data_IF_918989866311
#
_entry.id   IF_918989866311
#
_cell.length_a   1.000
_cell.length_b   1.000
_cell.length_c   1.000
_cell.angle_alpha   90.00
_cell.angle_beta   90.00
_cell.angle_gamma   90.00
#
_symmetry.space_group_name_H-M   'P 1'
#
loop_
_entity.id
_entity.type
_entity.pdbx_description
1 polymer ?
#
# COMPACT_ATOMS: atom_id res chain seq x y z
N UNK A 1 22.38 40.33 34.39
CA UNK A 1 21.48 40.27 35.03
C UNK A 1 20.50 41.73 33.86
N UNK A 2 19.74 41.44 33.45
CA UNK A 2 18.81 39.79 33.26
C UNK A 2 18.42 40.01 31.32
N UNK A 3 18.61 39.53 30.47
CA UNK A 3 17.99 38.49 29.90
C UNK A 3 16.22 38.98 29.28
N UNK A 4 16.26 39.41 27.67
CA UNK A 4 15.37 39.41 27.01
C UNK A 4 14.51 38.02 27.06
N UNK A 5 13.38 37.96 27.48
CA UNK A 5 12.69 36.50 26.86
C UNK A 5 12.29 36.20 25.83
N UNK A 6 12.68 35.14 25.40
CA UNK A 6 12.52 34.43 24.14
C UNK A 6 10.65 34.36 23.88
N UNK A 7 10.65 34.49 23.17
CA UNK A 7 8.93 33.89 23.21
C UNK A 7 8.44 33.57 21.68
N UNK A 8 9.06 32.10 20.98
CA UNK A 8 8.54 32.06 20.02
C UNK A 8 7.40 30.72 20.39
N UNK A 9 6.39 30.99 19.82
CA UNK A 9 5.30 29.55 20.35
C UNK A 9 4.38 29.78 19.17
N UNK A 10 3.98 28.40 18.64
CA UNK A 10 3.78 28.39 16.88
C UNK A 10 2.73 28.14 17.00
N UNK A 11 1.92 28.50 16.43
CA UNK A 11 0.25 28.84 15.56
C UNK A 11 0.02 29.15 14.46
N UNK A 12 0.42 28.06 13.33
CA UNK A 12 0.04 28.16 11.82
C UNK A 12 -0.98 26.75 11.77
N UNK A 13 -1.82 27.12 12.48
CA UNK A 13 -3.18 25.92 11.71
C UNK A 13 -3.84 26.80 10.53
N UNK A 14 -3.83 26.51 9.27
CA UNK A 14 -5.17 26.29 8.56
C UNK A 14 -5.55 26.97 7.31
N UNK A 15 -5.25 27.00 6.37
CA UNK A 15 -6.36 26.49 4.95
C UNK A 15 -6.03 28.13 3.93
N UNK A 16 -5.70 28.46 3.07
CA UNK A 16 -6.78 28.01 2.18
C UNK A 16 -6.59 26.82 0.97
N UNK A 17 -7.28 26.05 0.65
CA UNK A 17 -7.85 24.81 0.12
C UNK A 17 -8.13 25.33 -0.98
N UNK A 18 -8.12 26.58 -1.95
CA UNK A 18 -8.96 26.93 -2.84
C UNK A 18 -7.73 27.75 -3.91
N UNK A 19 -5.97 27.52 -3.73
CA UNK A 19 -5.15 28.18 -4.82
C UNK A 19 -4.81 27.29 -5.10
N UNK A 20 -5.00 25.89 -5.01
CA UNK A 20 -4.35 24.61 -5.41
C UNK A 20 -5.02 24.17 -6.74
N UNK A 21 -5.86 23.65 -7.14
CA UNK A 21 -6.52 23.42 -8.48
C UNK A 21 -5.85 23.87 -9.87
N UNK A 22 -5.76 25.08 -9.88
CA UNK A 22 -4.85 25.53 -11.17
C UNK A 22 -3.64 25.03 -11.46
N UNK A 23 -2.79 25.61 -9.93
CA UNK A 23 -1.30 24.84 -10.25
C UNK A 23 -1.24 23.26 -10.08
N UNK A 24 -1.88 22.83 -9.40
CA UNK A 24 -2.25 21.28 -9.51
C UNK A 24 -2.11 20.75 -11.17
N UNK A 25 -3.65 21.31 -11.74
CA UNK A 25 -3.45 21.12 -13.02
C UNK A 25 -2.89 21.83 -14.06
N UNK A 26 -2.39 23.07 -14.04
CA UNK A 26 -0.93 23.27 -14.65
C UNK A 26 0.39 22.60 -14.66
N UNK A 27 0.71 21.71 -13.24
CA UNK A 27 1.20 21.25 -13.22
C UNK A 27 1.55 19.54 -14.03
N UNK A 28 -0.05 18.77 -13.79
CA UNK A 28 -0.37 17.75 -14.32
C UNK A 28 -0.14 18.11 -16.30
N UNK A 29 -0.67 19.14 -17.09
CA UNK A 29 -0.40 19.55 -18.06
C UNK A 29 0.90 19.40 -18.39
N UNK A 30 1.75 19.99 -17.93
CA UNK A 30 3.53 20.11 -17.87
C UNK A 30 4.41 18.70 -17.30
N UNK A 31 3.76 18.05 -16.88
CA UNK A 31 4.32 16.74 -16.71
C UNK A 31 3.13 15.63 -16.80
N UNK A 32 3.13 14.78 -18.26
CA UNK A 32 2.37 13.95 -18.44
C UNK A 32 2.79 12.74 -17.81
N UNK A 33 1.98 11.86 -17.32
CA UNK A 33 2.57 10.45 -16.79
C UNK A 33 3.23 9.87 -18.09
N UNK A 34 4.30 9.82 -17.95
CA UNK A 34 5.41 9.38 -18.85
C UNK A 34 5.69 7.58 -18.77
N UNK A 35 5.17 7.06 -19.52
CA UNK A 35 5.57 5.53 -19.22
C UNK A 35 6.96 5.31 -19.41
N UNK A 36 7.65 4.53 -19.01
CA UNK A 36 8.98 4.37 -18.64
C UNK A 36 9.66 3.28 -20.22
N UNK A 37 10.18 3.84 -20.70
CA UNK A 37 10.83 3.03 -22.29
C UNK A 37 11.41 1.24 -21.26
N UNK A 38 11.28 0.59 -22.28
CA UNK A 38 11.45 -0.94 -22.33
C UNK A 38 12.82 -0.90 -21.23
N UNK A 39 13.70 -0.02 -22.54
CA UNK A 39 15.13 0.53 -21.85
C UNK A 39 16.04 1.38 -20.81
N UNK A 40 15.08 2.10 -20.65
CA UNK A 40 15.43 2.63 -19.16
C UNK A 40 14.63 2.16 -18.10
N UNK A 41 13.98 1.15 -17.99
CA UNK A 41 13.40 0.40 -16.55
C UNK A 41 14.74 -0.31 -15.94
N UNK A 42 14.31 -0.03 -14.61
CA UNK A 42 15.35 -0.35 -13.54
C UNK A 42 15.23 -2.21 -13.16
N UNK A 43 16.17 -2.42 -13.00
CA UNK A 43 16.74 -3.61 -12.58
C UNK A 43 15.68 -4.21 -11.74
N UNK A 44 15.08 -5.50 -12.11
CA UNK A 44 14.09 -5.97 -11.36
C UNK A 44 14.43 -6.47 -10.08
N UNK A 45 15.91 -7.06 -10.03
CA UNK A 45 16.34 -8.05 -9.20
C UNK A 45 16.01 -7.23 -7.78
N UNK A 46 16.55 -6.41 -7.25
CA UNK A 46 16.40 -5.44 -5.59
C UNK A 46 15.27 -5.35 -5.15
N UNK A 47 13.89 -4.79 -6.14
CA UNK A 47 12.98 -4.67 -6.42
C UNK A 47 11.79 -5.68 -6.09
N UNK A 48 12.06 -7.07 -6.69
CA UNK A 48 11.81 -8.27 -5.98
C UNK A 48 12.27 -8.72 -4.72
N UNK A 49 13.60 -8.41 -4.08
CA UNK A 49 13.98 -8.68 -2.69
C UNK A 49 13.38 -8.23 -1.64
N UNK A 50 13.10 -6.77 -2.08
CA UNK A 50 12.30 -5.95 -0.82
C UNK A 50 11.01 -6.82 -1.06
N UNK A 51 10.19 -7.14 -2.22
CA UNK A 51 8.50 -7.61 -2.39
C UNK A 51 9.07 -9.09 -1.16
N UNK A 52 9.80 -9.81 -1.84
CA UNK A 52 10.04 -10.97 -0.88
C UNK A 52 9.93 -11.11 0.56
N UNK A 53 10.96 -9.85 0.96
CA UNK A 53 10.75 -9.20 2.48
C UNK A 53 9.66 -8.91 2.73
N UNK A 54 8.83 -7.95 1.87
CA UNK A 54 7.18 -7.73 2.54
C UNK A 54 6.50 -9.10 3.11
N UNK A 55 6.77 -9.80 2.46
CA UNK A 55 5.54 -11.22 2.32
C UNK A 55 6.12 -12.24 3.46
N UNK A 56 7.75 -12.26 3.71
CA UNK A 56 7.99 -12.96 4.93
C UNK A 56 7.86 -12.11 6.06
N UNK A 57 7.58 -10.52 6.84
CA UNK A 57 7.83 -10.01 7.25
C UNK A 57 5.99 -9.77 7.80
N UNK A 58 5.17 -9.99 6.54
CA UNK A 58 3.84 -9.90 7.38
C UNK A 58 3.50 -11.72 7.20
N UNK A 59 3.85 -12.87 6.76
CA UNK A 59 3.59 -14.11 7.28
C UNK A 59 4.43 -14.05 8.60
N UNK A 60 5.59 -13.22 9.35
CA UNK A 60 6.26 -13.49 10.47
C UNK A 60 5.10 -12.34 11.82
N UNK A 61 4.49 -11.91 11.34
CA UNK A 61 3.42 -11.13 12.26
C UNK A 61 1.76 -11.26 12.15
N UNK A 62 1.74 -12.32 10.99
CA UNK A 62 -0.12 -12.31 11.26
C UNK A 62 0.10 -14.03 10.14
N UNK A 63 -0.15 -14.93 11.35
CA UNK A 63 -0.80 -16.29 10.86
C UNK A 63 -2.03 -16.62 9.86
N UNK A 64 -1.49 -16.77 8.53
CA UNK A 64 -2.47 -16.88 7.08
C UNK A 64 -3.91 -18.41 7.92
N UNK A 65 -3.78 -18.68 8.66
CA UNK A 65 -4.48 -19.99 9.51
C UNK A 65 -5.37 -19.16 10.09
N UNK A 66 -4.83 -18.32 10.76
CA UNK A 66 -5.58 -17.26 12.18
C UNK A 66 -6.78 -16.56 11.11
N UNK A 67 -5.96 -15.80 10.58
CA UNK A 67 -7.27 -15.26 9.30
C UNK A 67 -7.92 -16.03 8.61
N UNK A 68 -7.86 -17.28 8.36
CA UNK A 68 -8.88 -18.30 7.75
C UNK A 68 -9.68 -18.11 8.58
N UNK A 69 -9.81 -18.08 10.06
CA UNK A 69 -11.02 -18.56 10.67
C UNK A 69 -11.97 -17.01 10.64
N UNK A 70 -11.04 -16.05 10.27
CA UNK A 70 -12.60 -15.08 10.24
C UNK A 70 -13.67 -14.96 9.71
N UNK A 71 -14.55 -15.76 9.71
CA UNK A 71 -15.47 -16.08 8.78
C UNK A 71 -16.89 -15.25 8.98
N UNK A 72 -17.87 -15.12 10.13
CA UNK A 72 -18.29 -14.24 10.63
C UNK A 72 -18.23 -12.75 11.12
N UNK A 73 -17.96 -11.99 9.65
CA UNK A 73 -17.68 -10.74 10.11
C UNK A 73 -18.31 -9.64 9.12
N UNK A 74 -19.54 -8.60 9.80
CA UNK A 74 -20.16 -7.28 8.92
C UNK A 74 -19.56 -6.93 8.56
N UNK A 75 -20.17 -5.84 7.08
CA UNK A 75 -19.05 -4.68 7.04
C UNK A 75 -18.87 -3.56 8.01
N UNK A 76 -19.69 -3.67 8.97
CA UNK A 76 -19.77 -2.66 9.71
C UNK A 76 -18.58 -2.93 10.77
N UNK A 77 -18.22 -4.33 11.51
CA UNK A 77 -17.49 -4.77 12.54
C UNK A 77 -15.95 -4.92 11.79
N UNK A 78 -16.07 -4.95 10.43
CA UNK A 78 -14.70 -5.45 9.81
C UNK A 78 -13.58 -4.28 10.04
N UNK A 79 -13.94 -3.20 9.95
CA UNK A 79 -12.83 -1.96 10.34
C UNK A 79 -12.71 -1.70 11.48
N UNK A 80 -12.82 -2.86 12.63
CA UNK A 80 -12.92 -3.08 13.78
C UNK A 80 -11.84 -3.99 14.34
N UNK A 81 -12.05 -5.22 13.48
CA UNK A 81 -11.56 -6.36 13.79
C UNK A 81 -10.07 -5.69 13.55
N UNK A 82 -9.34 -5.77 14.69
CA UNK A 82 -7.79 -5.62 14.67
C UNK A 82 -6.71 -6.70 14.20
N UNK A 83 -7.36 -7.71 14.20
CA UNK A 83 -6.01 -8.50 13.34
C UNK A 83 -6.73 -8.26 12.07
N UNK A 84 -7.89 -8.41 11.21
CA UNK A 84 -7.92 -8.64 10.29
C UNK A 84 -7.48 -7.07 9.58
N UNK A 85 -7.63 -5.92 10.37
CA UNK A 85 -7.28 -4.47 9.46
C UNK A 85 -5.85 -3.86 9.79
N UNK A 86 -5.02 -5.12 10.61
CA UNK A 86 -3.80 -4.68 10.57
C UNK A 86 -3.12 -5.49 9.34
N UNK A 87 -3.73 -6.36 9.16
CA UNK A 87 -2.91 -7.53 7.93
C UNK A 87 -3.62 -6.99 6.93
N UNK A 88 -5.30 -6.36 6.73
CA UNK A 88 -5.75 -6.07 5.17
C UNK A 88 -4.04 -4.32 5.05
N UNK A 89 -4.20 -3.64 6.20
CA UNK A 89 -3.03 -2.47 5.71
C UNK A 89 -1.93 -2.99 5.28
N UNK A 90 -0.98 -3.81 5.69
CA UNK A 90 0.02 -4.49 5.53
C UNK A 90 -0.01 -4.89 4.05
N UNK A 91 -1.36 -5.33 3.72
CA UNK A 91 -1.22 -5.98 2.26
C UNK A 91 -1.01 -4.36 1.38
N UNK A 92 -1.15 -3.28 1.48
CA UNK A 92 -0.95 -2.11 0.52
C UNK A 92 0.42 -2.09 -0.23
N UNK A 93 1.71 -2.03 1.21
CA UNK A 93 2.58 -1.36 0.51
C UNK A 93 3.30 -2.92 -0.36
N UNK A 94 2.85 -4.04 0.23
CA UNK A 94 2.93 -5.51 -1.34
C UNK A 94 2.67 -4.93 -2.62
N UNK A 95 0.98 -4.80 -2.96
CA UNK A 95 0.95 -4.70 -3.72
C UNK A 95 1.09 -2.92 -4.56
N UNK A 96 1.27 -1.59 -4.03
CA UNK A 96 2.43 -1.17 -4.46
C UNK A 96 3.63 -1.48 -4.91
N UNK A 97 4.45 -2.24 -4.20
CA UNK A 97 5.84 -3.11 -5.02
C UNK A 97 5.89 -3.55 -5.95
N UNK A 98 4.40 -4.28 -6.29
CA UNK A 98 4.00 -5.27 -7.16
C UNK A 98 3.98 -4.17 -8.34
N UNK A 99 3.26 -3.48 -8.00
CA UNK A 99 3.09 -2.08 -8.88
C UNK A 99 4.35 -1.71 -9.64
N UNK A 100 4.92 -1.52 -8.77
CA UNK A 100 6.29 -0.67 -9.17
C UNK A 100 7.25 -1.66 -10.27
N UNK A 101 6.94 -2.73 -9.77
CA UNK A 101 8.19 -4.04 -10.39
C UNK A 101 7.16 -4.46 -11.78
N UNK A 102 6.14 -4.22 -11.83
CA UNK A 102 5.03 -4.10 -13.14
C UNK A 102 5.42 -3.23 -14.42
N UNK A 103 5.55 -1.69 -14.03
CA UNK A 103 5.22 -0.95 -14.18
C UNK A 103 6.69 0.17 -14.59
N UNK A 104 7.57 -0.37 -13.94
CA UNK A 104 9.04 0.18 -13.80
C UNK A 104 10.63 0.02 -14.16
N UNK A 105 10.20 -1.30 -14.06
CA UNK A 105 11.30 -2.37 -13.73
C UNK A 105 11.44 -3.81 -15.01
N UNK A 106 12.50 -3.98 -15.60
CA UNK A 106 12.55 -4.93 -17.02
C UNK A 106 11.87 -6.78 -15.97
N UNK A 107 11.09 -6.45 -15.35
CA UNK A 107 10.55 -7.85 -14.90
C UNK A 107 9.79 -8.71 -16.38
N UNK A 108 10.10 -9.90 -16.20
CA UNK A 108 9.07 -10.78 -16.90
C UNK A 108 7.67 -10.92 -16.64
N UNK A 109 7.04 -11.32 -17.70
CA UNK A 109 5.07 -11.75 -17.55
C UNK A 109 5.41 -12.47 -16.40
N UNK A 110 5.86 -13.86 -16.91
CA UNK A 110 5.81 -15.04 -15.94
C UNK A 110 6.39 -14.51 -14.23
N UNK A 111 7.50 -14.18 -14.15
CA UNK A 111 8.03 -13.53 -12.85
C UNK A 111 6.98 -12.75 -12.47
N UNK A 112 6.72 -12.26 -13.12
CA UNK A 112 5.33 -10.82 -11.98
C UNK A 112 3.70 -11.37 -12.07
N UNK A 113 3.60 -12.72 -12.93
CA UNK A 113 2.10 -13.37 -12.22
C UNK A 113 2.77 -14.75 -10.79
N UNK A 114 4.11 -15.10 -11.14
CA UNK A 114 4.66 -15.60 -9.72
C UNK A 114 4.56 -15.05 -8.46
N UNK A 115 4.78 -13.79 -8.46
CA UNK A 115 4.46 -12.47 -7.31
C UNK A 115 3.09 -11.77 -7.28
N UNK A 116 2.20 -11.74 -8.35
CA UNK A 116 1.29 -11.36 -7.63
C UNK A 116 0.42 -13.13 -7.34
N UNK A 117 0.63 -14.00 -7.75
CA UNK A 117 0.12 -15.30 -7.10
C UNK A 117 0.30 -15.35 -5.55
N UNK A 118 1.42 -15.11 -5.30
CA UNK A 118 2.29 -15.05 -4.03
C UNK A 118 1.28 -14.32 -3.32
N UNK A 119 0.88 -12.61 -3.90
CA UNK A 119 0.64 -11.83 -3.11
C UNK A 119 -1.31 -12.02 -2.88
N UNK A 120 -1.39 -12.52 -3.72
CA UNK A 120 -3.32 -13.03 -3.79
C UNK A 120 -3.19 -14.15 -2.51
N UNK A 121 -2.21 -15.28 -2.23
CA UNK A 121 -2.12 -15.85 -1.31
C UNK A 121 -2.49 -15.35 0.04
N UNK A 122 -1.70 -14.51 -0.13
CA UNK A 122 -2.14 -13.39 1.29
C UNK A 122 -3.24 -12.90 1.26
N UNK A 123 -3.79 -11.80 0.14
CA UNK A 123 -4.81 -10.93 -0.29
C UNK A 123 -6.51 -11.97 0.28
N UNK A 124 -6.36 -13.65 -0.24
CA UNK A 124 -7.17 -14.76 0.18
C UNK A 124 -7.41 -15.01 1.30
N UNK A 125 -6.23 -14.47 2.23
CA UNK A 125 -6.12 -15.04 3.61
C UNK A 125 -7.15 -14.12 4.52
N UNK A 126 -6.53 -12.78 4.03
CA UNK A 126 -7.35 -11.74 4.70
C UNK A 126 -8.86 -11.72 4.46
N UNK A 127 -8.92 -12.06 3.05
CA UNK A 127 -10.38 -11.95 2.87
C UNK A 127 -11.60 -11.14 2.61
N UNK A 128 -12.42 -10.90 1.82
CA UNK A 128 -13.09 -9.75 1.22
C UNK A 128 -14.79 -9.85 2.13
N UNK A 129 -14.79 -8.51 2.53
CA UNK A 129 -16.41 -9.16 3.23
C UNK A 129 -17.39 -8.99 1.93
N UNK A 130 -18.23 -10.17 1.81
CA UNK A 130 -19.05 -10.38 1.41
C UNK A 130 -20.69 -10.51 1.89
N UNK A 131 -21.97 -10.28 1.94
CA UNK A 131 -22.94 -10.40 2.32
C UNK A 131 -22.70 -11.27 4.03
N UNK A 132 -22.30 -10.19 4.55
CA UNK A 132 -21.49 -9.44 5.94
C UNK A 132 -21.25 -11.20 6.52
N UNK A 133 -19.92 -11.62 5.75
CA UNK A 133 -19.16 -12.56 6.12
C UNK A 133 -17.79 -12.76 5.06
N UNK A 134 -16.68 -12.93 5.49
CA UNK A 134 -15.19 -13.09 5.51
C UNK A 134 -15.24 -14.00 4.09
N UNK A 135 -14.54 -13.45 2.30
CA UNK A 135 -15.13 -14.40 1.71
C UNK A 135 -13.82 -15.01 1.38
N UNK A 136 -12.93 -15.91 1.50
CA UNK A 136 -11.58 -15.93 1.09
C UNK A 136 -10.89 -16.63 -0.39
N UNK A 137 -12.08 -17.26 -0.92
CA UNK A 137 -11.95 -17.81 -2.04
C UNK A 137 -11.98 -16.99 -3.32
N UNK A 138 -12.39 -15.66 -2.85
CA UNK A 138 -12.68 -14.71 -3.57
C UNK A 138 -11.30 -13.78 -4.48
#
# INVERSE_FOLDING_TARGET
>A
MNESPTGFNPEDQSQPEQEDDEQYAQWMADHPEVEIPPEDRRECGPEITEFEGLIAAFESVHSLAELHLIINLTAEEAPQHSVREAARAELGPIVAKLNVLKKETNISLDKCEELKAQYMRLSRAVGIINNNTVDHNR
#
